data_IF_069733541605
#
_entry.id   IF_069733541605
#
_cell.length_a   1.000
_cell.length_b   1.000
_cell.length_c   1.000
_cell.angle_alpha   90.00
_cell.angle_beta   90.00
_cell.angle_gamma   90.00
#
_symmetry.space_group_name_H-M   'P 1'
#
loop_
_entity.id
_entity.type
_entity.pdbx_description
1 polymer ?
#
# COMPACT_ATOMS: atom_id res chain seq x y z
N UNK A 1 -16.13 16.68 4.76
CA UNK A 1 -16.31 16.33 2.89
C UNK A 1 -15.27 15.31 3.45
N UNK A 2 -15.21 13.91 2.87
CA UNK A 2 -14.31 13.01 3.49
C UNK A 2 -13.52 12.86 1.93
N UNK A 3 -12.37 12.94 2.46
CA UNK A 3 -10.98 12.19 1.81
C UNK A 3 -10.93 10.91 1.61
N UNK A 4 -10.67 10.80 0.35
CA UNK A 4 -10.86 9.28 -0.17
C UNK A 4 -9.13 9.01 -0.01
N UNK A 5 -8.77 8.17 0.96
CA UNK A 5 -7.20 7.48 0.80
C UNK A 5 -7.23 5.99 0.23
N UNK A 6 -6.09 6.18 -0.14
CA UNK A 6 -5.58 4.38 -0.76
C UNK A 6 -4.04 4.51 -0.25
N UNK A 7 -4.13 3.39 1.00
CA UNK A 7 -2.91 3.05 1.54
C UNK A 7 -2.21 1.84 1.05
N UNK A 8 -0.76 1.63 0.16
CA UNK A 8 -0.38 0.91 -0.53
C UNK A 8 0.16 0.17 0.47
N UNK A 9 0.03 -1.38 0.82
CA UNK A 9 0.90 -2.20 1.23
C UNK A 9 1.63 -3.69 0.62
N UNK A 10 2.45 -3.38 1.15
CA UNK A 10 3.31 -4.54 0.61
C UNK A 10 3.48 -6.16 1.70
N UNK A 11 3.22 -5.95 3.12
CA UNK A 11 3.41 -6.13 3.86
C UNK A 11 4.64 -6.41 4.91
N UNK A 12 5.32 -4.89 4.98
CA UNK A 12 6.22 -5.14 5.25
C UNK A 12 5.82 -4.38 6.34
N UNK A 13 6.82 -4.58 7.71
CA UNK A 13 6.61 -3.18 9.20
C UNK A 13 6.82 -2.15 8.59
N UNK A 14 7.83 -2.11 8.00
CA UNK A 14 7.78 -0.17 7.02
C UNK A 14 6.81 0.41 6.70
N UNK A 15 6.02 -0.39 5.81
CA UNK A 15 4.92 0.01 5.24
C UNK A 15 3.62 0.27 6.37
N UNK A 16 3.69 0.04 7.43
CA UNK A 16 2.46 0.10 8.36
C UNK A 16 2.45 1.50 8.52
N UNK A 17 3.37 1.91 8.98
CA UNK A 17 3.99 3.68 9.20
C UNK A 17 2.88 4.10 7.77
N UNK A 18 2.60 4.20 7.21
CA UNK A 18 1.37 4.92 6.07
C UNK A 18 0.07 4.40 6.83
N UNK A 19 -0.27 3.60 7.47
CA UNK A 19 -1.35 2.79 8.08
C UNK A 19 -1.66 4.02 9.33
N UNK A 20 -0.46 4.13 10.29
CA UNK A 20 -0.16 4.84 11.26
C UNK A 20 -0.38 6.22 10.94
N UNK A 21 -0.10 6.87 9.80
CA UNK A 21 -0.24 7.95 9.61
C UNK A 21 -1.59 8.42 9.88
N UNK A 22 -2.60 7.43 8.09
CA UNK A 22 -3.65 8.05 8.34
C UNK A 22 -4.71 7.56 9.67
N UNK A 23 -4.23 6.97 10.61
CA UNK A 23 -4.69 6.50 11.88
C UNK A 23 -4.71 7.76 13.06
N UNK A 24 -3.44 8.52 12.80
CA UNK A 24 -3.09 10.08 13.28
C UNK A 24 -3.79 11.14 12.86
N UNK A 25 -3.93 11.01 11.08
CA UNK A 25 -5.18 12.27 10.80
C UNK A 25 -6.57 11.86 11.36
N UNK A 26 -7.05 10.81 11.09
CA UNK A 26 -8.41 10.56 11.90
C UNK A 26 -8.74 11.36 13.03
N UNK A 27 -7.78 10.30 13.66
CA UNK A 27 -7.55 10.62 15.32
C UNK A 27 -7.44 12.15 15.81
N UNK A 28 -6.88 13.06 14.66
CA UNK A 28 -7.06 14.57 14.95
C UNK A 28 -8.20 15.25 14.16
N UNK A 29 -8.87 14.57 14.44
CA UNK A 29 -10.24 14.93 13.17
C UNK A 29 -10.39 14.80 11.66
N UNK A 30 -9.60 14.41 11.24
CA UNK A 30 -9.74 14.61 9.23
C UNK A 30 -11.04 13.23 9.14
N UNK A 31 -11.91 13.97 8.50
CA UNK A 31 -13.08 12.69 7.94
C UNK A 31 -12.23 11.89 6.36
N UNK A 32 -11.58 10.85 6.69
CA UNK A 32 -10.86 9.66 6.06
C UNK A 32 -11.56 8.54 5.74
N UNK A 33 -11.92 8.27 4.62
CA UNK A 33 -12.25 6.91 4.19
C UNK A 33 -10.94 6.06 3.69
N UNK A 34 -10.96 5.11 4.27
CA UNK A 34 -9.16 3.96 3.97
C UNK A 34 -9.95 2.84 2.82
N UNK A 35 -8.91 2.71 2.49
CA UNK A 35 -9.07 1.58 0.88
C UNK A 35 -7.34 1.14 0.89
N UNK A 36 -6.90 0.04 1.92
CA UNK A 36 -5.79 -0.58 1.80
C UNK A 36 -5.54 -1.64 0.57
N UNK A 37 -4.21 -1.15 -0.02
CA UNK A 37 -4.32 -1.83 -1.73
C UNK A 37 -2.76 -2.67 -1.50
N UNK A 38 -2.66 -3.87 -1.92
CA UNK A 38 -1.68 -4.91 -2.33
C UNK A 38 -1.41 -5.24 -3.58
N UNK A 39 -0.48 -5.11 -3.83
CA UNK A 39 -0.37 -5.19 -5.62
C UNK A 39 1.05 -6.07 -5.51
N UNK A 40 0.29 -7.48 -5.98
CA UNK A 40 1.00 -8.93 -6.47
C UNK A 40 1.68 -8.28 -7.75
N UNK A 41 2.75 -8.71 -7.99
CA UNK A 41 3.72 -8.76 -8.87
C UNK A 41 3.57 -10.13 -9.64
N UNK A 42 2.95 -9.98 -10.83
CA UNK A 42 2.57 -11.10 -11.83
C UNK A 42 3.90 -13.08 -11.78
N UNK A 43 3.60 -13.56 -11.61
CA UNK A 43 4.54 -14.80 -11.46
C UNK A 43 5.27 -14.86 -12.93
N UNK A 44 6.56 -15.10 -12.81
CA UNK A 44 7.08 -15.18 -14.10
C UNK A 44 7.09 -16.15 -14.66
N UNK A 45 7.08 -16.23 -15.71
CA UNK A 45 6.29 -18.14 -16.94
C UNK A 45 6.88 -19.00 -16.11
N UNK A 46 7.91 -19.05 -15.83
CA UNK A 46 9.20 -20.28 -15.10
C UNK A 46 8.17 -21.08 -14.03
N UNK A 47 7.28 -19.83 -13.28
CA UNK A 47 6.78 -20.09 -11.75
C UNK A 47 5.13 -20.44 -11.94
N UNK A 48 4.89 -20.11 -13.40
CA UNK A 48 3.78 -19.86 -13.48
C UNK A 48 3.33 -21.56 -13.58
N UNK A 49 3.95 -22.15 -14.37
CA UNK A 49 4.41 -23.79 -14.82
C UNK A 49 3.84 -24.31 -13.86
N UNK A 50 4.08 -23.51 -12.27
CA UNK A 50 3.74 -24.61 -10.87
C UNK A 50 2.25 -24.88 -10.93
N UNK A 51 1.65 -23.57 -11.52
CA UNK A 51 0.06 -23.75 -11.25
C UNK A 51 -0.38 -24.13 -12.16
N UNK A 52 -1.44 -25.18 -12.14
CA UNK A 52 -2.19 -26.05 -12.90
C UNK A 52 -3.27 -25.06 -13.59
N UNK A 53 -3.85 -24.15 -13.54
CA UNK A 53 -4.86 -23.39 -13.68
C UNK A 53 -4.78 -21.93 -13.51
N UNK A 54 -5.63 -21.04 -14.47
CA UNK A 54 -5.67 -19.29 -14.11
C UNK A 54 -6.35 -19.02 -12.87
N UNK A 55 -7.48 -19.93 -11.95
CA UNK A 55 -8.08 -19.83 -11.01
C UNK A 55 -6.98 -20.54 -10.04
N UNK A 56 -6.54 -21.33 -9.83
CA UNK A 56 -5.03 -21.37 -9.22
C UNK A 56 -3.94 -20.55 -8.87
N UNK A 57 -3.94 -19.74 -9.87
CA UNK A 57 -2.97 -18.99 -9.80
C UNK A 57 -3.38 -17.44 -9.37
N UNK A 58 -4.72 -16.92 -9.59
CA UNK A 58 -5.49 -16.23 -8.97
C UNK A 58 -5.90 -16.36 -7.41
N UNK A 59 -5.99 -17.62 -7.18
CA UNK A 59 -5.90 -18.04 -5.80
C UNK A 59 -4.81 -17.37 -4.51
N UNK A 60 -3.77 -17.96 -5.61
CA UNK A 60 -2.30 -17.87 -5.12
C UNK A 60 -1.87 -15.93 -4.79
N UNK A 61 -2.38 -15.65 -5.73
CA UNK A 61 -2.33 -14.14 -5.70
C UNK A 61 -3.20 -13.79 -4.51
N UNK A 62 -4.23 -13.72 -4.39
CA UNK A 62 -5.72 -13.56 -3.35
C UNK A 62 -5.43 -13.67 -2.13
N UNK A 63 -4.62 -14.96 -1.74
CA UNK A 63 -3.40 -15.47 -0.49
C UNK A 63 -2.52 -14.42 -0.27
N UNK A 64 -1.70 -14.31 -0.95
CA UNK A 64 -0.39 -13.75 -0.31
C UNK A 64 -0.76 -12.28 -0.45
N UNK A 65 -1.73 -11.50 -1.28
CA UNK A 65 -2.27 -10.26 -0.85
C UNK A 65 -3.20 -10.30 0.29
N UNK A 66 -4.20 -10.98 0.58
CA UNK A 66 -4.57 -10.75 1.51
C UNK A 66 -3.84 -10.66 3.16
N UNK A 67 -1.96 -11.79 3.07
CA UNK A 67 -1.42 -11.76 4.13
C UNK A 67 -0.63 -10.69 4.33
N UNK A 68 -0.46 -10.17 2.64
CA UNK A 68 0.56 -8.87 2.83
C UNK A 68 -0.60 -7.53 3.70
N UNK A 69 -1.78 -7.55 3.61
CA UNK A 69 -2.61 -6.80 4.16
C UNK A 69 -2.92 -7.20 5.62
N UNK A 70 -2.65 -7.94 6.40
CA UNK A 70 -3.23 -8.80 6.86
C UNK A 70 -3.44 -8.05 8.83
N UNK A 71 -1.74 -7.15 8.97
CA UNK A 71 -1.19 -6.49 9.99
C UNK A 71 -1.92 -4.94 9.78
N UNK A 72 -1.90 -4.47 8.32
CA UNK A 72 -2.63 -3.16 8.34
C UNK A 72 -3.98 -3.05 8.86
N UNK A 73 -4.70 -4.37 8.38
CA UNK A 73 -6.16 -4.52 8.94
C UNK A 73 -6.46 -4.81 9.65
N UNK A 74 -5.50 -5.33 10.67
CA UNK A 74 -5.65 -6.24 12.06
C UNK A 74 -5.47 -4.55 13.18
N UNK A 75 -4.61 -3.39 13.02
CA UNK A 75 -4.00 -2.17 13.07
C UNK A 75 -5.71 -1.44 13.26
N UNK A 76 -5.95 -1.61 11.98
CA UNK A 76 -7.33 -0.52 11.80
C UNK A 76 -8.63 -1.48 12.88
N UNK A 77 -8.78 -2.48 12.55
CA UNK A 77 -10.27 -3.21 13.24
C UNK A 77 -10.05 -3.26 14.82
N UNK A 78 -8.74 -3.20 15.29
CA UNK A 78 -8.37 -3.05 16.77
C UNK A 78 -9.01 -1.42 17.11
N UNK A 79 -8.68 -0.79 16.09
CA UNK A 79 -9.40 0.62 17.01
C UNK A 79 -10.82 1.00 16.33
N UNK A 80 -11.59 0.08 15.61
CA UNK A 80 -12.48 -0.01 15.63
C UNK A 80 -12.93 0.88 13.98
N UNK A 81 -11.65 1.19 13.06
CA UNK A 81 -11.61 1.99 12.43
C UNK A 81 -12.36 1.56 10.67
N UNK A 82 -13.68 1.71 10.26
CA UNK A 82 -13.99 1.12 9.24
C UNK A 82 -13.02 1.27 8.34
N UNK A 83 -13.06 -0.03 6.95
CA UNK A 83 -11.49 0.68 6.32
C UNK A 83 -12.42 -0.91 4.74
N UNK A 84 -11.44 -0.39 3.69
CA UNK A 84 -11.78 -1.78 2.76
C UNK A 84 -10.44 -2.12 2.41
N UNK A 85 -10.24 -3.12 1.87
CA UNK A 85 -8.99 -3.78 1.45
C UNK A 85 -9.23 -4.55 -0.26
N UNK A 86 -8.13 -4.08 -0.90
CA UNK A 86 -8.09 -4.72 -2.06
C UNK A 86 -6.86 -5.10 -2.46
N UNK A 87 -6.77 -6.36 -3.74
CA UNK A 87 -6.11 -7.53 -3.92
C UNK A 87 -5.71 -6.98 -5.30
N UNK A 88 -4.28 -6.23 -6.07
CA UNK A 88 -4.68 -6.23 -7.68
C UNK A 88 -3.31 -6.84 -8.02
N UNK A 89 -3.17 -7.35 -9.11
CA UNK A 89 -1.87 -8.06 -9.54
C UNK A 89 -1.18 -6.85 -10.66
N UNK A 90 -0.07 -6.68 -10.89
CA UNK A 90 0.49 -5.66 -12.25
C UNK A 90 1.69 -5.12 -11.05
N UNK A 91 2.31 -3.79 -12.17
CA UNK A 91 3.35 -3.56 -11.54
C UNK A 91 2.98 -2.63 -10.94
N UNK A 92 4.14 -2.42 -9.09
CA UNK A 92 3.08 -1.71 -8.22
C UNK A 92 2.70 -0.17 -7.85
N UNK A 93 3.66 0.64 -8.66
CA UNK A 93 3.55 2.08 -8.58
C UNK A 93 2.58 2.04 -9.75
N UNK A 94 2.42 2.01 -10.95
CA UNK A 94 1.75 2.24 -12.07
C UNK A 94 0.22 1.63 -11.66
N UNK A 95 -0.12 0.57 -11.19
CA UNK A 95 -1.26 -0.27 -10.70
C UNK A 95 -2.14 0.40 -9.48
N UNK A 96 -1.18 1.27 -8.25
CA UNK A 96 -1.47 2.37 -7.12
C UNK A 96 -2.22 3.56 -7.96
N UNK A 97 -1.23 3.97 -9.30
CA UNK A 97 -1.87 5.24 -9.67
C UNK A 97 -2.81 5.18 -10.07
N UNK A 98 -3.20 3.62 -11.14
CA UNK A 98 -4.31 3.33 -11.95
C UNK A 98 -5.85 3.18 -10.38
N UNK A 99 -5.47 2.55 -9.80
CA UNK A 99 -6.23 1.93 -8.82
C UNK A 99 -7.20 3.77 -8.03
N UNK A 100 -5.76 4.81 -7.85
CA UNK A 100 -6.35 6.04 -7.17
C UNK A 100 -7.10 6.59 -8.21
N UNK A 101 -6.88 6.58 -10.03
CA UNK A 101 -8.30 7.44 -10.30
C UNK A 101 -9.57 6.30 -10.75
N UNK A 102 -9.39 5.04 -10.87
CA UNK A 102 -10.46 4.27 -11.18
C UNK A 102 -11.62 4.45 -9.66
N UNK A 103 -11.05 4.18 -9.08
CA UNK A 103 -11.81 4.70 -7.23
C UNK A 103 -11.89 5.97 -6.90
N UNK A 104 -11.74 6.79 -8.13
CA UNK A 104 -11.93 8.45 -7.29
C UNK A 104 -11.12 8.68 -6.19
N UNK A 105 -9.80 8.41 -5.84
CA UNK A 105 -9.09 8.87 -4.19
C UNK A 105 -8.79 9.98 -4.72
N UNK A 106 -8.52 10.82 -3.77
CA UNK A 106 -8.19 11.78 -3.03
C UNK A 106 -6.54 12.40 -2.90
N UNK A 107 -5.67 10.73 -2.28
CA UNK A 107 -4.81 11.02 -2.39
C UNK A 107 -4.19 9.44 -1.99
N UNK A 108 -3.02 9.18 -2.17
CA UNK A 108 -2.33 8.06 -2.03
C UNK A 108 -1.39 8.21 -1.23
N UNK A 109 -1.06 7.02 0.00
CA UNK A 109 -0.38 7.66 1.08
C UNK A 109 0.47 5.83 0.80
N UNK A 110 1.51 6.18 1.22
CA UNK A 110 2.60 4.64 1.29
C UNK A 110 3.96 5.02 2.01
N UNK A 111 4.97 4.13 2.38
CA UNK A 111 6.08 4.85 2.92
C UNK A 111 7.03 4.95 2.21
N UNK A 112 7.99 5.85 2.38
CA UNK A 112 9.23 6.10 1.69
C UNK A 112 9.98 5.13 1.15
N UNK A 113 10.26 3.66 1.58
CA UNK A 113 10.59 2.44 1.12
C UNK A 113 9.70 1.54 1.72
N UNK A 114 10.25 0.64 0.90
CA UNK A 114 9.50 -0.77 1.12
C UNK A 114 10.16 -2.41 1.75
N UNK A 115 10.30 -3.15 1.30
CA UNK A 115 10.86 -4.55 1.79
C UNK A 115 12.22 -3.96 1.78
N UNK A 116 12.97 -3.36 1.02
CA UNK A 116 14.28 -3.54 0.95
C UNK A 116 14.74 -2.18 1.55
N UNK A 117 14.19 -1.59 2.28
CA UNK A 117 14.89 -0.30 3.52
C UNK A 117 16.15 -0.16 2.97
N UNK A 118 16.63 1.09 2.76
CA UNK A 118 18.26 1.07 2.45
C UNK A 118 18.53 2.20 2.88
N UNK A 119 18.95 2.37 4.26
CA UNK A 119 19.00 3.62 4.83
C UNK A 119 19.66 4.97 3.66
N UNK A 120 20.60 4.40 2.48
CA UNK A 120 21.25 5.57 2.16
C UNK A 120 20.35 5.92 1.13
N UNK A 121 19.39 5.59 0.65
CA UNK A 121 18.60 6.05 -0.19
C UNK A 121 17.20 6.83 0.51
N UNK A 122 17.12 8.13 -0.61
CA UNK A 122 15.77 8.94 -0.41
C UNK A 122 14.70 8.28 -0.34
N UNK A 123 14.46 7.89 -1.77
CA UNK A 123 13.24 6.97 -1.67
C UNK A 123 13.22 5.80 -2.39
N UNK A 124 12.50 5.18 -2.19
CA UNK A 124 12.53 3.44 -2.77
C UNK A 124 11.87 3.58 -3.89
N UNK A 125 11.85 2.61 -4.78
CA UNK A 125 11.69 2.34 -5.95
C UNK A 125 9.81 2.99 -6.09
N UNK A 126 9.22 2.20 -5.65
CA UNK A 126 7.96 2.64 -6.14
C UNK A 126 7.54 4.14 -5.32
N UNK A 127 7.81 4.55 -4.14
CA UNK A 127 7.48 5.48 -3.77
C UNK A 127 7.81 6.98 -5.04
N UNK A 128 9.19 6.39 -5.17
CA UNK A 128 9.93 7.46 -6.70
C UNK A 128 9.03 7.79 -7.65
N UNK A 129 8.47 6.43 -8.16
CA UNK A 129 8.08 6.37 -8.96
C UNK A 129 6.51 7.13 -8.96
N UNK A 130 6.02 6.82 -7.78
CA UNK A 130 4.59 7.41 -7.60
C UNK A 130 4.46 8.39 -7.50
N UNK A 131 5.30 9.27 -7.04
CA UNK A 131 5.38 10.75 -7.18
C UNK A 131 5.57 10.95 -8.72
N UNK A 132 6.25 10.14 -9.70
CA UNK A 132 6.51 10.46 -11.05
C UNK A 132 5.46 10.38 -11.67
N UNK A 133 4.34 9.39 -11.53
CA UNK A 133 3.08 8.62 -12.04
C UNK A 133 1.89 9.30 -11.91
N UNK A 134 1.81 9.59 -10.56
CA UNK A 134 0.34 9.69 -10.05
C UNK A 134 -0.23 11.14 -10.19
N UNK A 135 -1.52 11.13 -10.77
CA UNK A 135 -2.17 12.31 -10.96
C UNK A 135 -3.06 13.17 -9.53
N UNK A 136 -3.14 11.90 -8.40
CA UNK A 136 -3.47 12.44 -7.87
C UNK A 136 -2.44 13.05 -6.36
N UNK A 137 -2.18 13.61 -5.21
CA UNK A 137 -0.97 14.09 -4.29
C UNK A 137 -0.79 12.62 -3.83
N UNK A 138 0.02 12.25 -3.27
CA UNK A 138 1.04 11.10 -2.78
C UNK A 138 1.09 11.75 -1.83
N UNK A 139 1.34 11.72 -0.49
CA UNK A 139 1.93 11.12 0.70
C UNK A 139 3.03 10.22 0.99
N UNK A 140 4.01 10.76 1.34
CA UNK A 140 5.13 9.84 1.72
C UNK A 140 5.63 9.61 3.22
N UNK A 141 5.04 8.57 3.79
CA UNK A 141 5.85 8.62 5.25
C UNK A 141 7.07 7.77 5.71
N UNK A 142 7.76 8.82 6.34
CA UNK A 142 8.99 8.29 6.14
C UNK A 142 9.11 7.09 7.30
N UNK A 143 9.44 6.03 6.60
CA UNK A 143 9.87 4.86 7.25
C UNK A 143 11.07 4.70 7.87
N UNK A 144 11.98 5.02 7.82
CA UNK A 144 13.17 5.67 8.85
C UNK A 144 13.34 6.49 9.59
N UNK A 145 12.49 6.35 10.71
CA UNK A 145 12.65 7.81 11.22
C UNK A 145 13.78 8.46 11.68
N UNK A 146 13.60 9.01 11.36
CA UNK A 146 14.06 9.97 11.89
C UNK A 146 14.74 10.35 13.33
N UNK A 147 15.95 10.30 13.54
CA UNK A 147 15.96 9.89 14.39
C UNK A 147 16.19 10.74 14.99
N UNK A 148 15.50 11.17 15.26
CA UNK A 148 15.58 11.86 16.27
C UNK A 148 16.98 12.64 16.03
N UNK A 149 16.80 13.13 15.80
CA UNK A 149 17.85 13.27 15.79
C UNK A 149 18.16 13.52 16.45
N UNK A 150 17.82 14.02 16.79
CA UNK A 150 18.24 14.53 17.47
C UNK A 150 18.67 14.50 17.44
#
# INVERSE_FOLDING_TARGET
MTRKIVVGLDGSEHALRAVDKVIERRAAGEDVEIHLLNVQIPVQSGHARMFVSHDDLQEYYRGEGLAALAAGRRRLEGRGIPHAHHVAVGHVAPTIAQFAVDHHCDEIVVGTHGHTALAHLLLGSVAADLVRLSTVPVTLVEVLGRRAQG
#
